data_IF_978543489179
#
_entry.id   IF_978543489179
#
_cell.length_a   1.000
_cell.length_b   1.000
_cell.length_c   1.000
_cell.angle_alpha   90.00
_cell.angle_beta   90.00
_cell.angle_gamma   90.00
#
_symmetry.space_group_name_H-M   'P 1'
#
loop_
_entity.id
_entity.type
_entity.pdbx_description
1 polymer ?
#
# COMPACT_ATOMS: atom_id res chain seq x y z
N UNK A 1 21.42 -51.06 -43.50
CA UNK A 1 20.18 -51.08 -42.90
C UNK A 1 20.25 -50.46 -41.45
N UNK A 2 21.28 -51.15 -40.70
CA UNK A 2 21.29 -50.60 -39.29
C UNK A 2 21.51 -49.84 -38.56
N UNK A 3 22.44 -48.63 -40.00
CA UNK A 3 22.96 -47.24 -39.65
C UNK A 3 21.62 -46.22 -38.89
N UNK A 4 21.01 -46.44 -39.82
CA UNK A 4 19.57 -45.64 -40.25
C UNK A 4 18.43 -45.27 -38.98
N UNK A 5 18.37 -46.50 -38.59
CA UNK A 5 17.76 -46.61 -37.31
C UNK A 5 18.47 -46.40 -35.91
N UNK A 6 19.60 -46.13 -35.87
CA UNK A 6 20.28 -45.86 -34.97
C UNK A 6 20.23 -44.41 -34.52
N UNK A 7 19.93 -43.78 -35.84
CA UNK A 7 20.07 -42.02 -35.84
C UNK A 7 18.73 -41.55 -35.12
N UNK A 8 17.59 -42.20 -35.74
CA UNK A 8 16.17 -41.67 -35.26
C UNK A 8 15.82 -42.04 -34.06
N UNK A 9 16.56 -42.58 -33.43
CA UNK A 9 16.08 -42.98 -31.58
C UNK A 9 17.02 -41.55 -31.00
N UNK A 10 18.57 -41.61 -31.33
CA UNK A 10 19.08 -40.58 -30.59
C UNK A 10 18.55 -38.93 -31.09
N UNK A 11 17.80 -38.94 -32.29
CA UNK A 11 16.93 -37.47 -32.51
C UNK A 11 15.52 -37.08 -31.78
N UNK A 12 15.14 -38.65 -31.51
CA UNK A 12 13.95 -38.37 -31.19
C UNK A 12 13.80 -38.29 -29.35
N UNK A 13 15.03 -38.84 -28.83
CA UNK A 13 15.02 -38.83 -27.45
C UNK A 13 15.39 -37.32 -26.84
N UNK A 14 16.09 -36.49 -27.63
CA UNK A 14 16.59 -35.23 -27.76
C UNK A 14 15.12 -34.24 -27.34
N UNK A 15 13.90 -34.57 -27.97
CA UNK A 15 12.96 -34.08 -28.44
C UNK A 15 12.05 -33.61 -26.66
N UNK A 16 12.31 -34.54 -26.00
CA UNK A 16 11.57 -34.14 -24.10
C UNK A 16 12.40 -32.98 -23.72
N UNK A 17 12.76 -32.19 -24.03
CA UNK A 17 12.95 -30.81 -23.33
C UNK A 17 12.01 -30.20 -23.38
N UNK A 18 11.38 -30.33 -21.66
CA UNK A 18 10.49 -29.69 -21.01
C UNK A 18 11.13 -28.37 -21.56
N UNK A 19 10.06 -27.76 -22.02
CA UNK A 19 10.31 -26.10 -22.22
C UNK A 19 10.62 -25.35 -20.73
N UNK A 20 11.82 -25.29 -20.09
CA UNK A 20 11.68 -24.69 -18.52
C UNK A 20 10.82 -23.03 -19.19
N UNK A 21 9.61 -23.56 -18.25
CA UNK A 21 8.47 -22.10 -18.49
C UNK A 21 9.02 -20.87 -17.68
N UNK A 22 9.58 -19.98 -18.58
CA UNK A 22 10.65 -19.07 -18.05
C UNK A 22 10.68 -18.46 -16.95
N UNK A 23 10.76 -18.71 -15.89
CA UNK A 23 10.08 -18.07 -14.51
C UNK A 23 9.69 -16.19 -14.52
N UNK A 24 10.19 -15.83 -15.44
CA UNK A 24 9.57 -14.57 -16.19
C UNK A 24 8.04 -14.45 -16.72
N UNK A 25 7.63 -15.15 -17.05
CA UNK A 25 6.18 -15.61 -17.53
C UNK A 25 5.32 -16.08 -16.50
N UNK A 26 6.06 -16.72 -15.35
CA UNK A 26 5.19 -17.23 -14.23
C UNK A 26 4.98 -15.74 -13.23
N UNK A 27 6.23 -14.81 -13.19
CA UNK A 27 5.94 -14.17 -12.44
C UNK A 27 5.14 -12.60 -13.03
N UNK A 28 5.13 -12.89 -14.21
CA UNK A 28 4.53 -11.52 -14.78
C UNK A 28 2.99 -11.92 -15.25
N UNK A 29 2.81 -13.41 -15.21
CA UNK A 29 1.16 -13.86 -14.97
C UNK A 29 0.76 -13.64 -13.70
N UNK A 30 1.16 -14.10 -12.44
CA UNK A 30 1.22 -13.71 -11.24
C UNK A 30 1.37 -12.21 -11.18
N UNK A 31 1.61 -10.93 -11.77
CA UNK A 31 1.68 -9.71 -11.61
C UNK A 31 0.15 -9.57 -11.61
N UNK A 32 0.17 -9.93 -13.08
CA UNK A 32 -0.95 -9.68 -13.90
C UNK A 32 -2.64 -9.76 -13.01
N UNK A 33 -2.21 -10.73 -12.45
CA UNK A 33 -3.68 -11.44 -11.74
C UNK A 33 -3.19 -10.81 -10.37
N UNK A 34 -2.89 -10.12 -9.95
CA UNK A 34 -2.65 -9.75 -8.48
C UNK A 34 -2.60 -7.92 -8.77
N UNK A 35 -2.52 -7.53 -9.74
CA UNK A 35 -2.72 -6.32 -10.14
C UNK A 35 -4.08 -5.95 -9.89
N UNK A 36 -5.29 -5.90 -10.00
CA UNK A 36 -6.98 -5.41 -9.71
C UNK A 36 -6.70 -5.43 -8.29
N UNK A 37 -6.41 -6.42 -7.72
CA UNK A 37 -6.33 -5.88 -5.96
C UNK A 37 -5.54 -5.01 -5.61
N UNK A 38 -4.47 -4.98 -6.45
CA UNK A 38 -3.27 -4.29 -6.07
C UNK A 38 -3.65 -2.38 -5.86
N UNK A 39 -4.25 -2.34 -7.05
CA UNK A 39 -4.90 -0.98 -7.24
C UNK A 39 -6.14 -0.85 -6.67
N UNK A 40 -6.89 -1.88 -6.36
CA UNK A 40 -7.68 -1.44 -5.30
C UNK A 40 -7.29 -0.93 -3.85
N UNK A 41 -6.35 -1.93 -3.10
CA UNK A 41 -5.85 -1.55 -2.03
C UNK A 41 -5.08 -0.35 -2.36
N UNK A 42 -4.42 0.19 -3.23
CA UNK A 42 -3.78 0.71 -3.11
C UNK A 42 -5.13 2.16 -3.06
N UNK A 43 -5.69 2.52 -4.04
CA UNK A 43 -6.86 3.38 -3.76
C UNK A 43 -7.80 3.28 -2.82
N UNK A 44 -7.90 2.55 -2.25
CA UNK A 44 -8.44 2.69 -0.88
C UNK A 44 -8.03 2.83 0.23
N UNK A 45 -6.81 3.10 0.17
CA UNK A 45 -5.79 3.66 1.18
C UNK A 45 -4.94 4.98 0.64
N UNK A 46 -4.95 5.15 -0.28
CA UNK A 46 -4.30 6.53 -0.32
C UNK A 46 -5.33 7.16 -1.03
N UNK A 47 -6.38 7.02 -1.41
CA UNK A 47 -7.24 7.96 -1.75
C UNK A 47 -8.07 8.70 -0.52
N UNK A 48 -8.26 8.03 0.86
CA UNK A 48 -8.43 8.89 2.14
C UNK A 48 -7.61 9.76 3.01
N UNK A 49 -5.91 8.91 2.97
CA UNK A 49 -4.96 9.97 3.14
C UNK A 49 -4.48 11.22 2.42
N UNK A 50 -4.83 10.95 0.67
CA UNK A 50 -4.34 12.32 0.33
C UNK A 50 -5.77 12.81 0.46
N UNK A 51 -7.18 12.89 0.73
CA UNK A 51 -8.19 13.78 1.03
C UNK A 51 -8.05 14.22 2.17
N UNK A 52 -7.69 13.45 3.47
CA UNK A 52 -7.30 13.88 4.58
C UNK A 52 -6.26 14.58 4.77
N UNK A 53 -5.17 14.84 4.10
CA UNK A 53 -3.84 15.86 3.66
C UNK A 53 -4.58 17.06 3.26
N UNK A 54 -4.83 17.04 2.18
CA UNK A 54 -6.02 18.07 1.64
C UNK A 54 -6.74 19.41 2.67
N UNK A 55 -7.65 18.28 3.08
CA UNK A 55 -8.49 18.89 4.22
C UNK A 55 -7.71 19.47 5.30
N UNK A 56 -7.25 18.87 5.53
CA UNK A 56 -6.01 19.16 7.30
C UNK A 56 -5.34 20.89 6.60
N UNK A 57 -5.00 21.39 5.59
CA UNK A 57 -4.30 22.52 5.99
C UNK A 57 -5.30 23.65 5.00
N UNK A 58 -6.84 22.93 5.30
CA UNK A 58 -8.34 24.15 5.05
C UNK A 58 -8.65 24.18 6.30
N UNK A 59 -9.41 25.08 6.49
CA UNK A 59 -10.61 25.07 7.66
C UNK A 59 -12.11 24.30 7.18
N UNK A 60 -11.91 23.45 6.58
CA UNK A 60 -12.99 22.61 5.48
C UNK A 60 -13.79 21.60 6.93
N UNK A 61 -14.98 22.27 6.90
CA UNK A 61 -15.72 20.66 7.70
C UNK A 61 -16.88 19.99 6.93
N UNK A 62 -17.74 19.23 7.17
CA UNK A 62 -18.77 18.58 6.55
C UNK A 62 -19.50 19.22 6.90
N UNK A 63 -19.69 20.74 7.76
CA UNK A 63 -20.76 21.65 8.38
C UNK A 63 -20.31 22.92 7.53
N UNK A 64 -19.51 22.91 6.55
CA UNK A 64 -19.09 24.33 6.11
C UNK A 64 -19.87 24.33 5.19
N UNK A 65 -21.03 23.64 4.64
CA UNK A 65 -21.97 24.05 3.61
C UNK A 65 -21.12 23.65 2.18
N UNK A 66 -20.01 23.56 1.68
CA UNK A 66 -19.58 23.77 0.38
C UNK A 66 -19.10 22.32 0.20
N UNK A 67 -19.15 21.45 -1.00
CA UNK A 67 -18.42 19.82 -0.79
C UNK A 67 -17.16 20.17 -0.61
N UNK A 68 -16.34 19.25 0.00
CA UNK A 68 -14.81 18.89 0.04
C UNK A 68 -13.92 19.30 -1.47
N UNK A 69 -14.46 18.95 -2.47
CA UNK A 69 -13.82 19.47 -3.42
C UNK A 69 -13.62 21.29 -3.67
N UNK A 70 -14.49 22.13 -2.48
CA UNK A 70 -14.23 23.22 -3.18
C UNK A 70 -13.03 23.83 -1.48
N UNK A 71 -12.86 23.12 -0.72
CA UNK A 71 -12.03 23.03 0.70
C UNK A 71 -11.36 24.30 0.12
N UNK A 72 -10.76 24.00 -0.51
CA UNK A 72 -9.06 24.89 -0.96
C UNK A 72 -9.30 26.87 -0.54
N UNK A 73 -11.00 26.90 -1.42
CA UNK A 73 -11.46 28.26 -0.70
C UNK A 73 -11.32 28.74 0.73
N UNK A 74 -10.91 27.76 1.18
CA UNK A 74 -10.91 27.78 3.03
C UNK A 74 -9.46 27.52 3.25
N UNK A 75 -8.51 27.62 2.85
CA UNK A 75 -7.33 27.68 2.99
C UNK A 75 -6.79 28.46 4.21
N UNK A 76 -6.13 27.97 4.97
CA UNK A 76 -5.41 28.58 6.11
C UNK A 76 -4.66 28.82 6.74
N UNK A 77 -3.61 28.10 5.65
CA UNK A 77 -2.15 28.89 5.92
C UNK A 77 -1.44 27.75 7.18
N UNK A 78 -2.01 26.54 7.50
CA UNK A 78 -1.38 25.72 8.60
C UNK A 78 -1.94 25.71 10.05
N UNK A 79 -2.98 27.25 10.05
CA UNK A 79 -3.56 27.56 11.37
C UNK A 79 -4.31 26.35 12.24
N UNK A 80 -4.61 25.24 11.52
CA UNK A 80 -5.43 23.80 12.16
C UNK A 80 -4.03 23.16 12.88
N UNK A 81 -2.70 23.39 12.85
CA UNK A 81 -1.63 22.78 12.78
C UNK A 81 -1.16 23.56 14.05
N UNK A 82 -0.76 24.99 14.15
CA UNK A 82 -0.38 25.56 14.95
C UNK A 82 -1.14 26.00 16.22
N UNK A 83 -2.69 25.89 16.18
CA UNK A 83 -3.76 25.80 17.37
C UNK A 83 -3.36 24.16 17.77
N UNK A 84 -3.45 23.06 16.91
CA UNK A 84 -3.22 21.63 17.64
C UNK A 84 -1.98 22.01 18.53
N UNK A 85 -0.84 22.41 17.73
CA UNK A 85 0.49 22.39 18.58
C UNK A 85 0.50 23.56 19.90
N UNK A 86 -0.13 24.41 20.15
CA UNK A 86 -0.82 24.85 21.01
C UNK A 86 -1.47 24.59 22.55
N UNK A 87 -2.37 23.67 21.80
CA UNK A 87 -3.15 23.14 22.96
C UNK A 87 -2.96 21.80 23.68
N UNK A 88 -2.55 22.31 25.33
CA UNK A 88 -2.42 21.59 26.51
C UNK A 88 -3.21 20.37 26.49
N UNK A 89 -4.48 20.20 26.03
CA UNK A 89 -5.24 19.00 25.89
C UNK A 89 -4.25 17.93 25.00
N UNK A 90 -4.08 19.00 23.41
CA UNK A 90 -3.24 17.63 22.61
C UNK A 90 -2.06 16.62 22.95
N UNK A 91 -1.30 17.72 23.72
CA UNK A 91 -0.36 17.02 24.72
C UNK A 91 -0.44 16.09 25.68
N UNK A 92 -1.53 16.84 26.72
CA UNK A 92 -2.00 15.52 28.00
C UNK A 92 -2.15 14.40 27.25
N UNK A 93 -2.94 14.27 25.77
CA UNK A 93 -3.34 13.19 25.61
C UNK A 93 -2.29 12.06 24.53
N UNK A 94 -1.46 12.87 23.95
CA UNK A 94 -0.37 12.31 22.97
C UNK A 94 0.45 11.93 24.33
N UNK A 95 0.87 12.31 25.41
CA UNK A 95 1.66 11.84 26.57
C UNK A 95 1.20 10.12 27.17
N UNK A 96 -0.42 10.25 27.35
CA UNK A 96 -0.87 9.59 27.89
C UNK A 96 -1.21 8.37 26.99
N UNK A 97 -1.11 8.38 25.34
CA UNK A 97 -0.92 7.41 24.53
C UNK A 97 0.33 6.87 24.33
N UNK A 98 1.29 7.92 24.22
CA UNK A 98 2.70 7.27 24.62
C UNK A 98 3.64 6.43 25.43
N UNK A 99 2.80 6.89 26.81
CA UNK A 99 2.78 6.09 28.26
C UNK A 99 2.40 4.67 28.10
N UNK A 100 0.88 4.81 27.65
CA UNK A 100 0.70 3.13 26.91
C UNK A 100 0.86 2.43 25.94
N UNK A 101 1.77 2.88 24.93
CA UNK A 101 2.38 2.47 24.21
C UNK A 101 4.07 1.91 24.89
N UNK A 102 4.79 2.00 25.21
CA UNK A 102 6.12 2.03 26.29
C UNK A 102 5.53 1.19 27.25
N UNK A 103 4.75 1.07 27.82
CA UNK A 103 4.34 -0.23 28.67
C UNK A 103 3.73 -1.34 28.06
N UNK A 104 2.19 -0.96 27.25
CA UNK A 104 2.11 -2.24 26.58
C UNK A 104 3.29 -3.11 25.72
N UNK A 105 3.68 -1.86 24.91
CA UNK A 105 4.78 -3.50 24.20
C UNK A 105 5.57 -3.88 24.46
N UNK A 106 6.50 -3.45 25.44
CA UNK A 106 7.39 -4.17 26.13
C UNK A 106 6.49 -5.31 27.11
N UNK A 107 5.83 -5.19 27.80
CA UNK A 107 4.84 -5.94 28.45
C UNK A 107 4.62 -7.11 27.27
N UNK A 108 3.67 -6.91 26.15
CA UNK A 108 3.67 -7.73 25.08
C UNK A 108 4.85 -8.70 24.96
N UNK A 109 5.74 -8.32 25.30
CA UNK A 109 7.29 -8.66 24.61
C UNK A 109 7.36 -9.81 25.94
N UNK A 110 7.29 -9.80 27.31
CA UNK A 110 7.94 -10.00 27.93
C UNK A 110 7.30 -11.22 28.64
N UNK A 111 5.84 -11.33 28.49
CA UNK A 111 4.81 -12.24 28.49
C UNK A 111 4.96 -13.00 27.43
#
# INVERSE_FOLDING_TARGET
MSAVTAMTSKDEMKAVGAKPVSRDEGARLGFRLTLPAQILVLFISAFPLLMQLYISVTDWSPLSGTGWWNAWSMWNSFANYTDLAADARFWSALKRTVIVMIVCVPAEFLL
#
